data_IF_651507649942
#
_entry.id   IF_651507649942
#
_cell.length_a   1.000
_cell.length_b   1.000
_cell.length_c   1.000
_cell.angle_alpha   90.00
_cell.angle_beta   90.00
_cell.angle_gamma   90.00
#
_symmetry.space_group_name_H-M   'P 1'
#
loop_
_entity.id
_entity.type
_entity.pdbx_description
1 polymer ?
#
# COMPACT_ATOMS: atom_id res chain seq x y z
N UNK A 1 -8.80 -9.77 1.20
CA UNK A 1 -7.38 -10.97 0.60
C UNK A 1 -6.30 -11.89 1.50
N UNK A 2 -6.34 -12.82 1.11
CA UNK A 2 -5.29 -13.76 2.22
C UNK A 2 -4.10 -13.28 2.08
N UNK A 3 -3.62 -13.72 3.37
CA UNK A 3 -2.38 -13.07 3.90
C UNK A 3 -1.37 -13.59 2.82
N UNK A 4 -1.23 -14.49 2.10
CA UNK A 4 0.05 -14.93 1.23
C UNK A 4 0.48 -14.06 0.31
N UNK A 5 -1.02 -13.98 -0.23
CA UNK A 5 -1.30 -13.08 -1.30
C UNK A 5 -0.40 -11.55 -1.17
N UNK A 6 -1.17 -10.44 -0.03
CA UNK A 6 -0.54 -9.49 0.51
C UNK A 6 0.96 -9.53 0.05
N UNK A 7 1.41 -10.75 1.22
CA UNK A 7 3.21 -10.08 1.33
C UNK A 7 3.58 -10.46 0.19
N UNK A 8 3.11 -11.13 -1.04
CA UNK A 8 3.89 -11.43 -2.23
C UNK A 8 3.77 -10.17 -2.84
N UNK A 9 2.05 -9.70 -2.89
CA UNK A 9 2.09 -8.21 -4.09
C UNK A 9 3.48 -7.69 -3.19
N UNK A 10 3.30 -7.43 -1.97
CA UNK A 10 3.97 -6.07 -1.64
C UNK A 10 5.86 -6.39 -1.61
N UNK A 11 6.58 -7.74 -1.25
CA UNK A 11 7.60 -8.16 -1.95
C UNK A 11 7.70 -8.10 -3.90
N UNK A 12 7.26 -7.98 -4.48
CA UNK A 12 6.53 -7.69 -5.72
C UNK A 12 7.14 -6.28 -6.54
N UNK A 13 6.31 -5.10 -5.32
CA UNK A 13 6.33 -3.83 -5.50
C UNK A 13 7.98 -3.24 -4.69
N UNK A 14 8.54 -4.11 -3.54
CA UNK A 14 10.05 -3.47 -3.19
C UNK A 14 10.65 -4.39 -3.95
N UNK A 15 10.44 -5.09 -4.54
CA UNK A 15 11.53 -5.64 -5.88
C UNK A 15 12.09 -5.15 -6.83
N UNK A 16 10.79 -4.18 -7.51
CA UNK A 16 10.56 -3.36 -8.14
C UNK A 16 11.22 -1.91 -8.00
N UNK A 17 10.75 -1.53 -6.89
CA UNK A 17 11.34 -0.49 -6.26
C UNK A 17 12.62 -0.17 -6.21
N UNK A 18 13.23 -1.77 -5.91
CA UNK A 18 14.87 -1.34 -6.29
C UNK A 18 15.92 -0.86 -7.45
N UNK A 19 14.99 -1.14 -8.76
CA UNK A 19 15.34 -0.46 -9.83
C UNK A 19 14.63 0.57 -10.29
N UNK A 20 13.32 1.17 -9.61
CA UNK A 20 12.68 2.23 -10.64
C UNK A 20 12.42 3.07 -9.05
N UNK A 21 12.25 4.09 -9.24
CA UNK A 21 10.90 5.07 -8.35
C UNK A 21 9.91 4.53 -8.33
N UNK A 22 9.13 4.08 -7.22
CA UNK A 22 8.06 3.73 -6.97
C UNK A 22 7.23 4.67 -6.06
N UNK A 23 5.77 4.92 -6.30
CA UNK A 23 4.85 5.22 -5.51
C UNK A 23 3.53 4.98 -5.61
N UNK A 24 3.33 3.64 -4.04
CA UNK A 24 2.60 3.05 -3.94
C UNK A 24 1.61 3.50 -2.77
N UNK A 25 0.32 3.47 -3.85
CA UNK A 25 -1.19 4.26 -2.64
C UNK A 25 -1.79 3.16 -2.65
N UNK A 26 -2.22 2.60 -1.54
CA UNK A 26 -3.00 1.99 -1.40
C UNK A 26 -4.12 2.12 -0.17
N UNK A 27 -4.88 1.15 0.25
CA UNK A 27 -5.85 1.19 1.01
C UNK A 27 -6.38 -0.41 1.32
N UNK A 28 -6.61 -0.81 2.63
CA UNK A 28 -7.52 -2.25 2.58
C UNK A 28 -6.00 -3.06 2.12
N UNK A 29 -4.94 -3.24 2.28
CA UNK A 29 -4.08 -4.32 2.98
C UNK A 29 -3.75 -4.94 3.90
N UNK A 30 -3.46 -4.06 5.06
CA UNK A 30 -3.61 -4.74 6.05
C UNK A 30 -4.27 -3.64 7.16
N UNK A 31 -4.93 -2.71 6.83
CA UNK A 31 -5.92 -2.02 7.67
C UNK A 31 -6.73 -0.97 6.70
N UNK A 32 -7.44 -0.04 7.10
CA UNK A 32 -8.56 0.50 6.20
C UNK A 32 -8.18 1.67 5.76
N UNK A 33 -6.74 1.94 5.91
CA UNK A 33 -5.85 3.52 6.10
C UNK A 33 -5.64 3.38 4.80
N UNK A 34 -5.51 4.85 4.24
CA UNK A 34 -4.63 5.09 3.08
C UNK A 34 -3.14 5.24 3.60
N UNK A 35 -2.41 4.45 3.06
CA UNK A 35 -0.62 4.22 2.95
C UNK A 35 -0.53 4.61 1.21
N UNK A 36 0.66 5.79 1.50
CA UNK A 36 1.47 6.04 0.62
C UNK A 36 2.60 5.82 1.12
N UNK A 37 3.89 4.53 -0.07
CA UNK A 37 4.84 4.22 -0.18
C UNK A 37 5.47 4.88 -1.12
N UNK A 38 6.69 4.79 -0.56
CA UNK A 38 7.78 5.59 -1.68
C UNK A 38 8.81 4.26 -1.77
N UNK A 39 9.78 4.10 -2.80
CA UNK A 39 10.59 3.55 -3.14
C UNK A 39 11.78 4.16 -4.00
N UNK A 40 12.87 4.94 -3.52
CA UNK A 40 13.47 5.36 -4.47
C UNK A 40 15.16 5.77 -4.19
N UNK A 41 16.17 5.34 -4.91
CA UNK A 41 17.59 4.77 -4.91
C UNK A 41 17.68 4.60 -2.92
N UNK A 42 17.04 3.56 -3.28
CA UNK A 42 17.62 2.35 -2.23
C UNK A 42 16.86 3.33 -0.97
N UNK A 43 16.08 4.25 -0.48
CA UNK A 43 15.31 4.64 -0.06
C UNK A 43 13.80 4.15 0.63
N UNK A 44 13.61 4.00 1.23
CA UNK A 44 11.81 3.78 1.79
C UNK A 44 11.27 4.65 2.53
N UNK A 45 9.84 5.11 2.42
CA UNK A 45 9.16 5.41 3.82
C UNK A 45 8.02 4.86 3.25
N UNK A 46 7.45 4.80 4.90
CA UNK A 46 5.97 4.32 4.82
C UNK A 46 5.18 5.15 5.60
N UNK A 47 4.33 5.94 5.06
CA UNK A 47 3.10 6.93 5.61
C UNK A 47 1.89 6.02 5.53
N UNK A 48 1.58 6.14 6.71
CA UNK A 48 -0.21 6.71 6.65
C UNK A 48 -0.79 7.93 6.17
N UNK A 49 -1.54 8.00 5.23
CA UNK A 49 -1.42 9.32 4.75
C UNK A 49 -2.85 9.94 4.99
N UNK A 50 -4.03 9.12 5.32
CA UNK A 50 -5.29 9.53 6.10
C UNK A 50 -6.30 8.19 6.25
N UNK A 51 -7.21 8.29 7.50
CA UNK A 51 -7.91 7.36 7.52
C UNK A 51 -8.96 7.27 6.43
N UNK A 52 -9.57 6.26 5.84
CA UNK A 52 -10.55 5.69 5.28
C UNK A 52 -11.79 5.91 6.02
N UNK A 53 -12.66 6.22 6.37
CA UNK A 53 -14.08 6.19 6.62
C UNK A 53 -14.45 5.36 5.54
N UNK A 54 -14.16 4.10 5.66
CA UNK A 54 -14.57 3.13 4.18
C UNK A 54 -16.14 3.16 3.73
N UNK A 55 -16.20 3.82 2.74
CA UNK A 55 -17.65 4.09 1.95
C UNK A 55 -18.20 2.58 1.92
N UNK A 56 -19.51 2.67 2.79
CA UNK A 56 -20.31 2.41 2.98
C UNK A 56 -21.55 2.27 2.17
N UNK A 57 -21.12 2.46 1.17
CA UNK A 57 -22.05 2.19 0.01
C UNK A 57 -23.19 0.99 0.23
N UNK A 58 -24.56 1.56 1.04
CA UNK A 58 -25.20 0.70 1.41
C UNK A 58 -26.20 1.36 2.28
N UNK A 59 -26.76 3.29 1.83
CA UNK A 59 -27.99 3.38 2.78
C UNK A 59 -28.95 3.23 1.85
N UNK A 60 -29.93 1.85 2.24
CA UNK A 60 -31.47 1.73 1.27
C UNK A 60 -32.30 0.89 2.30
#
# INVERSE_FOLDING_TARGET
>A
MPVETKEKLLEQVIEIGKRRAIFHIYNNIYDAKLHLDYYFEGQESLNTIGETDGMAVGSN
#
